data_IF_206927838436
#
_entry.id   IF_206927838436
#
_cell.length_a   1.000
_cell.length_b   1.000
_cell.length_c   1.000
_cell.angle_alpha   90.00
_cell.angle_beta   90.00
_cell.angle_gamma   90.00
#
_symmetry.space_group_name_H-M   'P 1'
#
loop_
_entity.id
_entity.type
_entity.pdbx_description
1 polymer ?
#
# COMPACT_ATOMS: atom_id res chain seq x y z
N UNK A 1 -7.59 0.45 -23.36
CA UNK A 1 -5.90 0.85 -22.38
C UNK A 1 -6.26 2.25 -21.87
N UNK A 2 -7.61 2.57 -21.81
CA UNK A 2 -7.82 4.30 -20.85
C UNK A 2 -8.47 3.93 -19.61
N UNK A 3 -8.94 2.65 -19.26
CA UNK A 3 -10.22 2.96 -18.35
C UNK A 3 -9.71 3.00 -16.87
N UNK A 4 -8.23 2.44 -16.86
CA UNK A 4 -7.46 2.03 -15.39
C UNK A 4 -7.08 3.23 -15.09
N UNK A 5 -6.17 4.13 -15.48
CA UNK A 5 -5.91 5.52 -15.33
C UNK A 5 -6.82 6.43 -15.23
N UNK A 6 -7.93 6.39 -15.60
CA UNK A 6 -9.05 7.41 -14.97
C UNK A 6 -9.45 6.81 -13.32
N UNK A 7 -9.36 5.53 -12.69
CA UNK A 7 -9.91 4.69 -12.28
C UNK A 7 -9.11 5.14 -10.66
N UNK A 8 -7.65 5.18 -11.49
CA UNK A 8 -6.22 5.39 -10.59
C UNK A 8 -6.49 7.33 -10.03
N UNK A 9 -7.21 8.17 -10.61
CA UNK A 9 -7.19 9.71 -10.68
C UNK A 9 -8.31 9.48 -9.34
N UNK A 10 -9.49 8.29 -9.41
CA UNK A 10 -10.77 8.28 -8.21
C UNK A 10 -10.04 8.16 -7.02
N UNK A 11 -8.88 7.10 -6.89
CA UNK A 11 -8.37 6.88 -5.68
C UNK A 11 -8.14 8.12 -4.39
N UNK A 12 -7.70 9.17 -5.46
CA UNK A 12 -7.28 10.53 -4.36
C UNK A 12 -8.73 11.44 -4.41
N UNK A 13 -9.68 10.75 -4.80
CA UNK A 13 -11.06 11.91 -4.42
C UNK A 13 -11.36 11.81 -3.22
N UNK A 14 -11.92 13.25 -2.64
CA UNK A 14 -12.07 13.73 -1.46
C UNK A 14 -13.48 12.94 -1.29
N UNK A 15 -14.22 12.19 -2.23
CA UNK A 15 -15.38 11.12 -1.74
C UNK A 15 -14.95 9.80 -1.25
N UNK A 16 -15.44 9.70 0.05
CA UNK A 16 -15.11 8.24 0.42
C UNK A 16 -15.66 7.06 -0.55
N UNK A 17 -17.30 7.42 -1.02
CA UNK A 17 -17.99 6.70 -1.37
C UNK A 17 -17.00 6.18 -2.97
N UNK A 18 -16.59 7.33 -3.46
CA UNK A 18 -16.19 7.13 -4.96
C UNK A 18 -14.86 6.63 -4.56
N UNK A 19 -14.04 6.79 -3.77
CA UNK A 19 -12.58 6.29 -3.39
C UNK A 19 -13.14 4.83 -3.18
N UNK A 20 -14.07 4.38 -2.89
CA UNK A 20 -14.71 2.93 -2.47
C UNK A 20 -14.92 2.39 -4.00
N UNK A 21 -15.36 2.78 -4.83
CA UNK A 21 -16.12 2.12 -5.57
C UNK A 21 -14.67 1.97 -7.33
N UNK A 22 -13.77 3.10 -6.64
CA UNK A 22 -12.69 3.14 -7.79
C UNK A 22 -11.63 2.14 -6.78
N UNK A 23 -11.28 1.52 -5.86
CA UNK A 23 -10.96 0.79 -5.42
C UNK A 23 -11.42 -0.79 -5.65
N UNK A 24 -12.84 -0.39 -5.83
CA UNK A 24 -13.07 -2.20 -6.22
C UNK A 24 -12.95 -2.54 -7.06
N UNK A 25 -13.51 -1.18 -8.47
CA UNK A 25 -12.95 -1.36 -9.62
C UNK A 25 -11.32 -2.12 -10.52
N UNK A 26 -10.64 -0.84 -9.24
CA UNK A 26 -9.17 -1.25 -9.40
C UNK A 26 -8.56 -2.66 -8.96
N UNK A 27 -9.58 -3.02 -7.77
CA UNK A 27 -8.72 -4.63 -7.42
C UNK A 27 -9.46 -5.73 -8.36
N UNK A 28 -10.84 -5.56 -8.94
CA UNK A 28 -11.16 -6.43 -9.74
C UNK A 28 -10.64 -6.22 -11.64
N UNK A 29 -10.35 -4.92 -12.11
CA UNK A 29 -9.85 -4.87 -13.47
C UNK A 29 -8.42 -5.77 -13.80
N UNK A 30 -8.82 -6.38 -14.92
CA UNK A 30 -7.83 -7.61 -15.36
C UNK A 30 -6.55 -6.74 -15.17
N UNK A 31 -6.56 -5.79 -15.97
CA UNK A 31 -5.28 -4.65 -16.65
C UNK A 31 -4.23 -3.85 -15.22
N UNK A 32 -4.55 -4.15 -13.76
CA UNK A 32 -4.29 -3.46 -13.20
C UNK A 32 -2.86 -3.56 -12.61
N UNK A 33 -2.12 -2.68 -12.72
CA UNK A 33 -1.03 -3.18 -12.50
C UNK A 33 -0.51 -3.83 -10.73
N UNK A 34 0.45 -4.61 -10.63
CA UNK A 34 0.81 -4.60 -9.28
C UNK A 34 0.53 -3.05 -8.25
N UNK A 35 1.52 -2.38 -8.81
CA UNK A 35 1.23 -0.59 -8.51
C UNK A 35 0.14 -0.57 -8.25
N UNK A 36 -0.94 -0.87 -9.01
CA UNK A 36 -2.57 -0.06 -8.84
C UNK A 36 -3.18 -0.94 -7.33
N UNK A 37 -2.94 -2.60 -7.73
CA UNK A 37 -3.44 -3.23 -6.87
C UNK A 37 -2.80 -3.21 -5.26
N UNK A 38 -1.91 -2.96 -5.37
CA UNK A 38 -1.20 -1.92 -4.00
C UNK A 38 -1.19 -0.62 -3.87
N UNK A 39 -1.55 0.24 -4.58
CA UNK A 39 -2.44 1.89 -4.17
C UNK A 39 -3.29 1.73 -3.69
N UNK A 40 -3.90 0.85 -4.22
CA UNK A 40 -5.56 0.12 -4.02
C UNK A 40 -5.84 0.10 -2.12
N UNK A 41 -4.53 -0.87 -2.05
CA UNK A 41 -4.81 -2.20 -0.62
C UNK A 41 -4.20 -0.38 0.42
N UNK A 42 -3.41 0.16 0.06
CA UNK A 42 -2.85 1.50 0.42
C UNK A 42 -3.79 2.49 0.97
N UNK A 43 -4.75 2.57 0.15
CA UNK A 43 -6.14 3.47 -0.02
C UNK A 43 -5.92 3.63 1.62
N UNK A 44 -6.50 5.09 2.10
CA UNK A 44 -6.48 5.83 3.32
C UNK A 44 -7.74 5.00 3.91
N UNK A 45 -8.99 4.86 3.27
CA UNK A 45 -10.00 4.42 3.80
C UNK A 45 -9.80 2.87 3.97
N UNK A 46 -9.02 2.22 3.96
CA UNK A 46 -8.56 0.43 3.56
C UNK A 46 -7.49 0.02 5.03
N UNK A 47 -7.26 1.64 6.08
CA UNK A 47 -5.99 1.49 6.98
C UNK A 47 -6.17 0.66 8.16
N UNK A 48 -7.17 -0.58 8.05
CA UNK A 48 -7.85 -1.30 9.34
C UNK A 48 -7.75 -2.49 8.87
N UNK A 49 -7.92 -2.76 7.39
CA UNK A 49 -8.51 -4.32 6.88
C UNK A 49 -9.56 -4.80 7.23
N UNK A 50 -10.66 -3.82 7.60
CA UNK A 50 -12.10 -4.00 8.04
C UNK A 50 -12.82 -4.16 6.85
N UNK A 51 -12.43 -4.03 5.58
CA UNK A 51 -12.56 -4.79 4.38
C UNK A 51 -12.88 -6.45 4.58
N UNK A 52 -12.22 -7.01 4.80
CA UNK A 52 -11.81 -8.19 4.85
C UNK A 52 -13.32 -8.75 6.12
N UNK A 53 -13.61 -7.90 6.46
CA UNK A 53 -14.90 -8.28 7.23
C UNK A 53 -15.81 -7.64 6.52
N UNK A 54 -16.00 -6.84 5.55
CA UNK A 54 -17.22 -5.70 4.83
C UNK A 54 -17.30 -6.37 3.77
N UNK A 55 -19.17 -6.96 3.71
CA UNK A 55 -19.19 -7.35 2.25
C UNK A 55 -18.83 -7.34 0.64
N UNK A 56 -18.58 -6.08 0.80
CA UNK A 56 -18.24 -5.53 -0.93
C UNK A 56 -17.05 -5.22 -1.66
N UNK A 57 -15.58 -5.31 -0.57
CA UNK A 57 -14.78 -5.64 -0.80
C UNK A 57 -13.88 -6.66 -0.96
N UNK A 58 -14.23 -7.33 0.06
CA UNK A 58 -13.19 -8.77 0.34
C UNK A 58 -13.42 -9.46 -0.87
N UNK A 59 -14.42 -9.77 -1.70
CA UNK A 59 -14.71 -10.61 -3.19
C UNK A 59 -13.51 -10.18 -3.78
N UNK A 60 -13.23 -8.65 -4.50
CA UNK A 60 -12.12 -8.18 -5.35
C UNK A 60 -11.00 -8.25 -4.95
N UNK A 61 -10.75 -7.89 -3.42
CA UNK A 61 -9.41 -8.57 -2.75
C UNK A 61 -9.45 -9.89 -2.94
N UNK A 62 -10.18 -10.96 -2.92
CA UNK A 62 -9.18 -12.45 -3.28
C UNK A 62 -9.01 -12.35 -4.24
N UNK A 63 -9.85 -11.68 -5.26
CA UNK A 63 -9.42 -11.68 -6.75
C UNK A 63 -8.19 -10.90 -7.06
N UNK A 64 -7.78 -10.08 -6.28
CA UNK A 64 -6.41 -9.28 -6.50
C UNK A 64 -5.23 -10.19 -6.03
N UNK A 65 -5.47 -10.75 -4.99
CA UNK A 65 -4.65 -11.41 -4.25
C UNK A 65 -3.70 -12.63 -4.77
N UNK A 66 -4.19 -12.77 -5.69
CA UNK A 66 -2.98 -14.12 -6.31
C UNK A 66 -2.18 -13.31 -7.34
N UNK A 67 -2.53 -12.36 -7.52
CA UNK A 67 -2.00 -11.32 -8.58
C UNK A 67 -0.67 -11.07 -7.90
N UNK A 68 -1.04 -10.46 -6.85
CA UNK A 68 0.19 -10.01 -5.73
C UNK A 68 1.02 -10.31 -5.31
N UNK A 69 0.55 -12.12 -4.92
CA UNK A 69 1.56 -13.19 -4.75
C UNK A 69 3.11 -13.17 -5.26
N UNK A 70 4.09 -13.28 -4.44
CA UNK A 70 5.36 -13.23 -5.60
C UNK A 70 5.67 -11.77 -5.98
N UNK A 71 5.04 -10.65 -6.05
CA UNK A 71 5.44 -9.55 -6.67
C UNK A 71 7.01 -9.38 -6.11
N UNK A 72 7.84 -9.06 -7.77
CA UNK A 72 8.86 -8.26 -7.54
C UNK A 72 9.01 -6.85 -8.09
N UNK A 73 8.25 -6.06 -8.06
CA UNK A 73 7.97 -4.90 -8.65
C UNK A 73 8.98 -3.31 -8.11
N UNK A 74 9.84 -3.19 -8.67
CA UNK A 74 10.48 -1.68 -7.57
C UNK A 74 9.73 -0.68 -7.50
N UNK A 75 8.41 0.15 -8.45
CA UNK A 75 7.71 0.64 -8.14
C UNK A 75 6.74 0.28 -6.98
N UNK A 76 6.60 -0.77 -7.13
CA UNK A 76 5.80 -1.31 -6.12
C UNK A 76 6.58 -0.93 -4.55
N UNK A 77 7.44 -1.22 -4.45
CA UNK A 77 8.29 -1.22 -3.15
C UNK A 77 8.76 0.91 -2.75
N UNK A 78 9.26 1.39 -4.10
CA UNK A 78 9.24 2.63 -3.67
C UNK A 78 8.03 3.39 -3.29
N UNK A 79 7.11 3.53 -3.71
CA UNK A 79 5.68 3.61 -3.51
C UNK A 79 5.20 3.54 -2.20
N UNK A 80 5.45 1.96 -1.51
CA UNK A 80 5.38 1.54 0.40
C UNK A 80 5.97 1.91 0.80
N UNK A 81 7.88 2.17 0.49
CA UNK A 81 8.83 3.51 0.86
C UNK A 81 8.33 4.84 1.23
N UNK A 82 8.15 5.60 0.31
CA UNK A 82 7.76 6.47 -0.06
C UNK A 82 6.00 6.86 1.31
N UNK A 83 4.98 6.29 1.12
CA UNK A 83 3.99 5.73 2.23
C UNK A 83 4.30 5.38 3.64
N UNK A 84 5.49 5.13 3.91
CA UNK A 84 6.00 4.58 5.22
C UNK A 84 7.09 6.19 5.54
N UNK A 85 7.38 6.43 5.07
CA UNK A 85 8.67 8.20 4.90
C UNK A 85 6.92 9.14 4.96
N UNK A 86 6.38 9.36 4.98
CA UNK A 86 5.34 9.79 4.92
C UNK A 86 4.54 10.51 6.70
N UNK A 87 4.76 9.39 7.08
CA UNK A 87 4.42 8.99 8.72
C UNK A 87 4.54 7.70 9.11
N UNK A 88 6.36 7.52 9.27
CA UNK A 88 6.67 6.23 9.57
C UNK A 88 6.14 5.30 10.86
N UNK A 89 5.64 6.30 11.85
CA UNK A 89 5.01 6.31 12.97
C UNK A 89 3.47 5.43 13.07
N UNK A 90 2.59 6.13 11.99
CA UNK A 90 1.82 5.41 11.51
C UNK A 90 1.13 4.23 10.29
N UNK A 91 2.17 4.54 9.81
CA UNK A 91 2.40 3.46 8.91
C UNK A 91 2.97 2.14 8.66
N UNK A 92 4.22 1.98 9.39
CA UNK A 92 4.74 1.12 9.50
C UNK A 92 4.19 -0.65 9.72
N UNK A 93 3.28 -0.56 10.63
CA UNK A 93 2.26 -2.28 10.81
C UNK A 93 1.58 -1.99 9.62
N UNK A 94 1.13 -1.03 8.96
CA UNK A 94 -0.10 -1.39 7.72
C UNK A 94 1.22 -1.56 6.41
N UNK A 95 2.28 -0.66 6.47
CA UNK A 95 3.19 -1.39 5.09
C UNK A 95 3.78 -2.93 5.12
N UNK A 96 4.24 -3.10 6.95
CA UNK A 96 4.62 -4.50 7.04
C UNK A 96 3.53 -5.56 6.46
N UNK A 97 1.99 -4.94 6.80
CA UNK A 97 1.22 -6.08 6.91
C UNK A 97 1.18 -6.42 5.22
N UNK A 98 1.12 -5.30 4.10
CA UNK A 98 1.02 -5.22 2.97
C UNK A 98 2.22 -6.24 2.55
N UNK A 99 3.42 -6.32 2.76
CA UNK A 99 4.48 -7.05 2.31
C UNK A 99 4.27 -8.38 2.65
N UNK A 100 3.88 -8.66 3.69
CA UNK A 100 3.50 -10.17 4.28
C UNK A 100 2.51 -10.26 3.02
N UNK A 101 1.43 -9.79 3.02
CA UNK A 101 0.61 -10.03 2.13
C UNK A 101 1.08 -10.48 0.47
N UNK A 102 2.28 -9.67 0.31
CA UNK A 102 2.80 -9.94 -1.39
C UNK A 102 3.76 -10.97 -1.33
N UNK A 103 4.48 -11.03 0.34
CA UNK A 103 5.23 -12.51 0.70
C UNK A 103 6.43 -13.06 -0.41
N UNK A 104 7.02 -12.17 -0.38
CA UNK A 104 8.78 -12.13 -0.90
C UNK A 104 9.83 -11.30 0.09
N UNK A 105 10.85 -12.36 0.03
CA UNK A 105 12.13 -11.94 0.97
C UNK A 105 12.56 -10.56 0.42
N UNK A 106 12.30 -10.41 -0.95
CA UNK A 106 13.35 -8.76 -1.38
C UNK A 106 11.97 -8.01 -0.87
N UNK A 107 10.62 -7.93 -0.77
CA UNK A 107 10.03 -7.31 -0.41
C UNK A 107 10.21 -6.79 1.16
N UNK A 108 9.96 -7.63 2.03
CA UNK A 108 10.50 -7.79 3.71
C UNK A 108 11.83 -7.05 3.67
N UNK A 109 12.94 -7.66 3.19
CA UNK A 109 14.20 -7.07 2.96
C UNK A 109 14.08 -5.51 2.95
N UNK A 110 13.60 -4.90 1.48
CA UNK A 110 13.66 -3.43 1.81
C UNK A 110 12.86 -2.63 2.69
N UNK A 111 11.85 -3.20 2.83
CA UNK A 111 11.42 -2.03 4.45
C UNK A 111 12.26 -2.45 5.13
N UNK A 112 12.76 -3.36 5.67
CA UNK A 112 13.21 -3.81 7.13
C UNK A 112 14.66 -2.65 6.99
N UNK A 113 15.33 -2.74 5.88
CA UNK A 113 16.29 -2.07 5.81
C UNK A 113 16.05 -0.04 5.61
N UNK A 114 15.05 0.13 4.88
CA UNK A 114 14.25 1.16 5.33
C UNK A 114 13.83 2.14 6.88
N UNK A 115 13.43 1.00 7.73
CA UNK A 115 13.10 1.12 8.46
C UNK A 115 14.22 1.21 9.37
N UNK A 116 15.35 -0.04 9.71
CA UNK A 116 16.59 0.61 10.45
C UNK A 116 17.08 1.82 9.91
N UNK A 117 16.72 2.35 8.50
CA UNK A 117 17.86 3.76 7.85
C UNK A 117 17.02 4.93 8.81
N UNK A 118 15.71 4.67 8.25
CA UNK A 118 14.57 5.93 9.63
C UNK A 118 14.84 5.69 11.32
N UNK A 119 15.40 4.82 11.59
CA UNK A 119 15.26 4.75 13.27
C UNK A 119 16.69 5.33 13.37
N UNK A 120 18.28 5.67 12.74
CA UNK A 120 19.11 6.22 12.61
C UNK A 120 18.77 7.78 12.45
N UNK A 121 18.00 8.23 11.93
CA UNK A 121 17.76 9.40 11.29
C UNK A 121 17.28 10.36 13.02
N UNK A 122 15.98 9.43 13.97
CA UNK A 122 15.58 10.11 14.62
C UNK A 122 16.60 9.93 16.08
N UNK A 123 17.61 8.85 16.02
CA UNK A 123 18.69 9.37 17.26
C UNK A 123 19.52 10.24 17.40
N UNK A 124 20.02 10.90 15.86
CA UNK A 124 20.24 11.84 15.25
C UNK A 124 20.42 13.53 15.83
N UNK A 125 19.12 13.51 16.58
CA UNK A 125 18.69 14.85 17.27
C UNK A 125 18.61 15.17 18.34
N UNK A 126 19.30 14.36 19.31
CA UNK A 126 19.28 14.74 20.68
C UNK A 126 20.94 14.92 20.81
N UNK A 127 21.47 15.68 20.56
CA UNK A 127 22.56 15.78 20.86
C UNK A 127 23.65 17.16 20.32
N UNK A 128 22.56 18.35 21.14
CA UNK A 128 23.29 20.03 20.94
C UNK A 128 22.91 20.78 22.29
N UNK A 129 22.93 20.47 23.32
CA UNK A 129 23.19 21.22 24.50
C UNK A 129 23.46 20.21 26.18
N UNK A 130 24.56 19.94 26.37
CA UNK A 130 25.38 20.00 27.64
C UNK A 130 26.25 21.04 27.58
#
# INVERSE_FOLDING_TARGET
>A
MKAICYLREHLSSPNKQVRLKALKLVLSHPDATPLDLVMGICSADNRNFEFLETFDLGPAMRQAWPRLLGVDDDNVYKYLENSYSENPSRNVSYVRHVLKLIGTDRATGMLSDAISRSGNSAQAGIDLRA
#
